data_IF_875035845592
#
_entry.id   IF_875035845592
#
_cell.length_a   1.000
_cell.length_b   1.000
_cell.length_c   1.000
_cell.angle_alpha   90.00
_cell.angle_beta   90.00
_cell.angle_gamma   90.00
#
_symmetry.space_group_name_H-M   'P 1'
#
loop_
_entity.id
_entity.type
_entity.pdbx_description
1 polymer ?
#
# COMPACT_ATOMS: atom_id res chain seq x y z
N UNK A 1 -1.86 -6.57 21.11
CA UNK A 1 -0.09 -5.59 20.87
C UNK A 1 1.20 -6.15 20.24
N UNK A 2 1.14 -7.63 21.07
CA UNK A 2 2.35 -8.70 20.54
C UNK A 2 2.20 -8.85 19.25
N UNK A 3 1.27 -9.06 18.72
CA UNK A 3 1.23 -9.44 17.46
C UNK A 3 1.93 -8.27 15.80
N UNK A 4 1.29 -7.05 16.72
CA UNK A 4 1.75 -5.99 15.92
C UNK A 4 3.22 -5.87 15.19
N UNK A 5 3.78 -6.04 16.67
CA UNK A 5 5.37 -5.96 16.65
C UNK A 5 5.88 -7.08 15.91
N UNK A 6 5.29 -8.30 15.69
CA UNK A 6 5.78 -9.06 15.41
C UNK A 6 5.96 -8.53 13.68
N UNK A 7 4.81 -8.08 13.17
CA UNK A 7 4.72 -8.00 11.76
C UNK A 7 5.52 -7.09 11.13
N UNK A 8 6.14 -5.91 12.12
CA UNK A 8 6.78 -4.51 11.64
C UNK A 8 7.67 -5.33 11.60
N UNK A 9 8.59 -6.69 12.46
CA UNK A 9 9.46 -6.62 12.17
C UNK A 9 9.81 -7.34 11.27
N UNK A 10 8.95 -8.18 10.84
CA UNK A 10 8.63 -9.07 9.83
C UNK A 10 9.31 -8.49 8.18
N UNK A 11 8.29 -7.14 7.92
CA UNK A 11 8.57 -6.00 7.39
C UNK A 11 10.09 -5.52 7.11
N UNK A 12 10.41 -5.46 8.01
CA UNK A 12 12.16 -4.82 8.28
C UNK A 12 12.85 -5.55 7.44
N UNK A 13 12.68 -7.37 7.98
CA UNK A 13 13.69 -8.06 7.50
C UNK A 13 13.46 -8.44 5.56
N UNK A 14 12.23 -8.37 5.34
CA UNK A 14 12.00 -8.25 3.97
C UNK A 14 12.23 -7.20 3.26
N UNK A 15 12.80 -5.56 3.82
CA UNK A 15 13.04 -4.88 3.22
C UNK A 15 14.96 -4.88 3.29
N UNK A 16 15.35 -5.70 4.09
CA UNK A 16 16.82 -5.96 4.04
C UNK A 16 16.71 -7.20 2.55
N UNK A 17 16.36 -7.89 2.83
CA UNK A 17 16.08 -8.70 1.49
C UNK A 17 15.89 -8.03 0.36
N UNK A 18 14.83 -7.21 -0.15
CA UNK A 18 14.88 -6.56 -0.69
C UNK A 18 15.83 -5.32 -1.21
N UNK A 19 16.52 -4.70 -0.46
CA UNK A 19 17.58 -4.02 -0.60
C UNK A 19 19.07 -4.96 -0.73
N UNK A 20 19.34 -6.43 -0.93
CA UNK A 20 20.30 -6.92 -1.07
C UNK A 20 20.05 -7.71 -2.37
N UNK A 21 18.72 -7.56 -2.87
CA UNK A 21 18.67 -7.71 -4.13
C UNK A 21 18.62 -6.90 -5.38
N UNK A 22 18.42 -6.09 -5.27
CA UNK A 22 18.63 -4.40 -6.02
C UNK A 22 19.96 -4.04 -5.96
N UNK A 23 21.14 -4.54 -5.00
CA UNK A 23 22.39 -4.71 -5.11
C UNK A 23 22.89 -5.43 -5.82
N UNK A 24 22.44 -6.75 -5.93
CA UNK A 24 23.12 -7.97 -6.69
C UNK A 24 22.50 -7.45 -8.51
N UNK A 25 21.61 -6.67 -8.47
CA UNK A 25 21.35 -6.50 -9.76
C UNK A 25 21.81 -4.96 -9.94
N UNK A 26 21.86 -4.29 -9.54
CA UNK A 26 23.13 -3.12 -9.73
C UNK A 26 24.41 -3.30 -10.18
N UNK A 27 25.13 -4.64 -9.53
CA UNK A 27 26.51 -5.47 -10.02
C UNK A 27 26.07 -5.98 -11.10
N UNK A 28 24.95 -6.81 -11.64
CA UNK A 28 25.08 -7.60 -12.64
C UNK A 28 24.81 -6.30 -13.76
N UNK A 29 24.10 -5.22 -13.96
CA UNK A 29 23.67 -4.74 -15.11
C UNK A 29 24.06 -3.42 -15.08
N UNK A 30 24.82 -3.03 -13.98
CA UNK A 30 25.75 -1.52 -13.64
C UNK A 30 24.83 -0.73 -12.94
N UNK A 31 25.27 0.24 -12.67
CA UNK A 31 24.63 1.58 -11.83
C UNK A 31 23.64 2.24 -12.49
N UNK A 32 22.07 2.30 -12.40
CA UNK A 32 21.05 2.90 -13.12
C UNK A 32 20.04 3.92 -12.16
N UNK A 33 19.78 5.03 -12.60
CA UNK A 33 18.94 6.18 -12.02
C UNK A 33 17.93 5.58 -11.21
N UNK A 34 17.51 4.51 -11.91
CA UNK A 34 15.85 4.02 -11.25
C UNK A 34 16.46 3.22 -10.44
N UNK A 35 17.70 2.54 -9.85
CA UNK A 35 17.96 1.53 -9.32
C UNK A 35 18.60 2.38 -8.29
N UNK A 36 19.28 3.10 -8.39
CA UNK A 36 19.17 4.14 -7.49
C UNK A 36 18.30 4.91 -6.45
N UNK A 37 17.26 5.83 -7.32
CA UNK A 37 16.07 5.90 -6.89
C UNK A 37 15.25 4.82 -5.71
N UNK A 38 15.38 3.89 -6.40
CA UNK A 38 14.72 2.68 -5.54
C UNK A 38 15.73 2.28 -4.54
N UNK A 39 16.47 2.42 -4.16
CA UNK A 39 17.61 2.46 -3.13
C UNK A 39 17.37 3.49 -2.23
N UNK A 40 17.30 4.52 -2.22
CA UNK A 40 16.82 6.10 -1.70
C UNK A 40 15.38 5.58 -0.82
N UNK A 41 14.32 5.59 -1.94
CA UNK A 41 13.13 4.97 -1.62
C UNK A 41 13.35 3.74 -0.18
N UNK A 42 13.81 2.90 -0.47
CA UNK A 42 13.91 1.86 0.47
C UNK A 42 14.68 2.22 1.63
N UNK A 43 15.65 2.96 1.63
CA UNK A 43 16.23 3.62 3.15
C UNK A 43 15.15 4.69 3.63
N UNK A 44 14.38 5.35 3.25
CA UNK A 44 13.20 6.54 3.44
C UNK A 44 12.49 5.58 4.19
N UNK A 45 11.73 4.37 3.63
CA UNK A 45 10.79 3.57 4.08
C UNK A 45 11.18 2.66 5.42
N UNK A 46 12.26 2.09 5.45
CA UNK A 46 13.05 1.90 6.69
C UNK A 46 13.06 2.73 7.88
N UNK A 47 13.66 3.80 7.43
CA UNK A 47 13.67 4.82 8.81
C UNK A 47 12.25 5.38 9.18
N UNK A 48 11.08 5.06 7.95
CA UNK A 48 9.97 5.42 8.89
C UNK A 48 9.33 4.22 9.47
N UNK A 49 9.49 3.04 9.40
CA UNK A 49 9.36 1.70 9.50
C UNK A 49 10.22 1.65 11.27
N UNK A 50 11.09 2.58 11.43
CA UNK A 50 11.94 2.55 12.62
C UNK A 50 10.99 3.47 13.90
N UNK A 51 10.81 4.93 13.12
CA UNK A 51 10.14 5.88 13.77
C UNK A 51 8.71 5.19 13.80
N UNK A 52 7.71 4.53 13.05
CA UNK A 52 6.43 4.24 13.48
C UNK A 52 6.84 2.96 15.09
N UNK A 53 8.10 2.23 15.08
CA UNK A 53 8.13 1.26 16.33
C UNK A 53 8.78 2.15 17.00
N UNK A 54 9.61 3.36 17.22
CA UNK A 54 9.32 4.69 17.97
C UNK A 54 8.38 4.82 18.55
N UNK A 55 7.56 5.54 17.92
CA UNK A 55 6.33 6.04 18.51
C UNK A 55 5.45 5.46 19.21
N UNK A 56 5.82 5.60 20.42
CA UNK A 56 5.49 4.53 21.38
C UNK A 56 3.97 5.03 21.50
N UNK A 57 2.89 3.78 20.98
CA UNK A 57 1.72 4.01 21.16
C UNK A 57 1.15 4.31 22.66
N UNK A 58 1.90 4.16 23.65
CA UNK A 58 1.28 4.66 25.33
C UNK A 58 1.00 6.28 24.89
N UNK A 59 1.56 7.16 24.07
CA UNK A 59 0.92 8.19 23.37
C UNK A 59 -0.23 8.41 23.07
N UNK A 60 -0.64 7.18 22.22
CA UNK A 60 -2.07 7.31 21.46
C UNK A 60 -2.83 6.97 22.76
N UNK A 61 -2.72 5.81 23.71
CA UNK A 61 -3.48 5.70 25.20
C UNK A 61 -2.89 7.00 26.08
N UNK A 62 -2.66 8.16 25.74
CA UNK A 62 -2.45 8.93 26.47
C UNK A 62 -2.48 8.62 27.84
N UNK A 63 -1.69 8.69 29.27
CA UNK A 63 -2.00 8.71 30.36
C UNK A 63 -3.13 9.61 31.30
N UNK A 64 -4.39 9.12 30.73
CA UNK A 64 -5.45 9.93 31.38
C UNK A 64 -4.87 9.84 33.20
N UNK A 65 -4.10 10.62 33.52
CA UNK A 65 -3.51 11.31 34.50
C UNK A 65 -5.33 11.76 35.00
N UNK A 66 -5.94 10.46 35.75
CA UNK A 66 -7.42 10.30 36.64
C UNK A 66 -7.05 11.75 37.53
N UNK A 67 -7.63 13.05 37.21
CA UNK A 67 -7.46 14.04 38.19
C UNK A 67 -7.94 13.50 39.85
N UNK A 68 -6.51 13.62 40.67
CA UNK A 68 -7.07 13.14 42.07
C UNK A 68 -7.79 14.29 42.00
N UNK A 69 -9.37 13.64 42.12
CA UNK A 69 -10.46 14.17 42.91
C UNK A 69 -10.79 14.43 44.57
N UNK A 70 -10.19 15.74 44.79
CA UNK A 70 -10.32 15.32 46.68
C UNK A 70 -11.36 14.50 47.07
N UNK A 71 -11.34 13.66 48.12
CA UNK A 71 -12.27 12.61 48.60
C UNK A 71 -13.27 13.93 49.05
N UNK A 72 -14.38 14.44 48.31
CA UNK A 72 -15.72 14.88 48.99
C UNK A 72 -16.04 14.03 49.64
N UNK A 73 -16.29 14.06 51.27
CA UNK A 73 -16.75 13.22 52.08
C UNK A 73 -18.57 12.93 51.66
N UNK A 74 -18.82 11.39 51.15
CA UNK A 74 -19.64 11.24 50.39
C UNK A 74 -20.29 10.83 51.92
N UNK A 75 -21.50 11.40 52.51
CA UNK A 75 -22.32 11.34 53.62
C UNK A 75 -22.79 9.80 53.26
N UNK A 76 -22.36 8.81 54.01
CA UNK A 76 -23.16 7.60 54.40
C UNK A 76 -24.68 7.56 54.72
N UNK A 77 -25.25 7.00 53.62
CA UNK A 77 -26.59 7.07 53.80
C UNK A 77 -27.17 6.53 52.02
N UNK A 78 -27.12 5.13 51.70
CA UNK A 78 -27.80 4.18 51.67
C UNK A 78 -27.84 2.89 51.92
N UNK A 79 -28.09 2.05 52.66
CA UNK A 79 -28.30 1.10 52.95
C UNK A 79 -29.26 0.52 51.97
N UNK A 80 -29.28 -0.12 50.67
CA UNK A 80 -30.17 -0.73 50.08
C UNK A 80 -29.34 -2.31 49.49
N UNK A 81 -30.47 -3.24 49.86
CA UNK A 81 -30.06 -5.04 50.27
C UNK A 81 -29.73 -5.18 48.95
N UNK A 82 -28.73 -6.81 48.87
CA UNK A 82 -28.34 -6.98 47.15
C UNK A 82 -29.61 -7.66 46.95
N UNK A 83 -30.27 -7.76 45.33
CA UNK A 83 -31.04 -8.02 44.97
C UNK A 83 -29.75 -9.02 44.17
N UNK A 84 -29.90 -10.57 44.26
CA UNK A 84 -29.08 -11.28 43.65
C UNK A 84 -30.15 -11.98 42.42
N UNK A 85 -29.84 -10.84 41.38
CA UNK A 85 -30.57 -11.83 39.81
C UNK A 85 -29.04 -12.85 39.53
N UNK A 86 -29.36 -14.46 40.06
CA UNK A 86 -28.15 -15.22 39.06
C UNK A 86 -29.21 -15.15 37.88
N UNK A 87 -28.64 -14.31 36.23
CA UNK A 87 -29.23 -14.71 35.12
C UNK A 87 -28.04 -15.48 34.91
N UNK A 88 -28.38 -16.88 34.96
CA UNK A 88 -27.67 -17.56 34.11
C UNK A 88 -28.17 -17.42 32.65
N UNK A 89 -27.08 -16.24 31.74
CA UNK A 89 -27.51 -15.95 30.48
C UNK A 89 -26.58 -16.73 29.76
N UNK A 90 -26.88 -18.46 29.59
CA UNK A 90 -26.12 -19.18 29.00
C UNK A 90 -26.38 -18.33 27.55
N UNK A 91 -25.19 -18.04 27.32
CA UNK A 91 -24.49 -17.78 26.36
C UNK A 91 -24.04 -18.80 25.40
N UNK A 92 -25.66 -19.25 24.22
CA UNK A 92 -25.21 -20.45 23.55
C UNK A 92 -23.82 -19.40 22.68
N UNK A 93 -22.38 -19.74 22.64
CA UNK A 93 -22.05 -19.41 21.38
C UNK A 93 -22.41 -20.59 20.00
N UNK A 94 -23.61 -19.97 19.64
CA UNK A 94 -23.76 -20.51 18.42
C UNK A 94 -22.48 -20.13 17.52
N UNK A 95 -21.31 -21.04 17.69
CA UNK A 95 -20.22 -21.44 16.51
C UNK A 95 -20.65 -21.52 15.33
N UNK A 96 -21.52 -20.25 14.66
CA UNK A 96 -22.27 -20.41 12.98
C UNK A 96 -20.63 -20.51 12.47
N UNK A 97 -20.52 -21.88 12.10
CA UNK A 97 -19.55 -22.37 11.16
C UNK A 97 -20.33 -21.72 10.30
N UNK A 98 -19.92 -20.26 9.82
CA UNK A 98 -19.93 -19.65 8.55
C UNK A 98 -19.35 -20.82 7.26
N UNK A 99 -19.43 -21.74 6.49
CA UNK A 99 -19.58 -22.66 5.61
C UNK A 99 -19.83 -21.23 4.73
N UNK A 100 -18.87 -20.42 4.28
CA UNK A 100 -18.92 -19.75 2.81
C UNK A 100 -18.35 -20.99 2.42
N UNK A 101 -19.47 -21.39 1.57
CA UNK A 101 -19.60 -22.23 0.08
C UNK A 101 -19.17 -21.23 -0.74
N UNK A 102 -17.68 -21.30 -1.06
CA UNK A 102 -16.92 -20.35 -2.09
C UNK A 102 -17.93 -21.03 -3.22
N UNK A 103 -18.49 -20.23 -3.95
CA UNK A 103 -19.34 -20.88 -5.35
C UNK A 103 -18.03 -20.90 -5.77
N UNK A 104 -17.46 -22.14 -6.33
CA UNK A 104 -16.42 -21.97 -7.75
C UNK A 104 -16.74 -22.44 -9.36
N UNK A 105 -17.92 -21.47 -9.06
CA UNK A 105 -18.01 -21.08 -10.83
C UNK A 105 -16.73 -21.19 -11.36
N UNK A 106 -16.24 -21.89 -12.04
CA UNK A 106 -15.52 -22.44 -13.10
C UNK A 106 -14.47 -21.02 -13.66
N UNK A 107 -13.71 -21.08 -12.87
CA UNK A 107 -12.32 -20.64 -13.27
C UNK A 107 -12.05 -21.95 -14.50
N UNK A 108 -12.65 -21.20 -16.02
CA UNK A 108 -12.49 -22.03 -16.87
C UNK A 108 -11.10 -22.87 -17.15
N UNK A 109 -10.89 -23.91 -17.76
CA UNK A 109 -9.86 -24.34 -17.50
C UNK A 109 -9.55 -23.97 -19.14
N UNK A 110 -8.14 -22.87 -18.71
CA UNK A 110 -7.51 -22.50 -19.54
C UNK A 110 -5.77 -23.65 -19.48
N UNK A 111 -5.53 -24.00 -20.57
CA UNK A 111 -4.69 -24.66 -20.60
C UNK A 111 -3.43 -24.10 -20.68
N UNK A 112 -2.80 -25.19 -19.36
CA UNK A 112 -1.61 -24.94 -18.23
C UNK A 112 -0.49 -25.86 -19.33
N UNK A 113 -0.44 -25.66 -20.52
CA UNK A 113 0.73 -26.15 -21.43
C UNK A 113 1.27 -25.36 -22.51
N UNK A 114 0.96 -23.58 -22.12
CA UNK A 114 1.66 -22.71 -23.08
C UNK A 114 2.61 -21.69 -22.35
N UNK A 115 3.53 -21.92 -20.99
CA UNK A 115 5.01 -21.33 -20.83
C UNK A 115 6.13 -22.42 -20.20
N UNK A 116 6.45 -23.17 -20.91
CA UNK A 116 7.90 -23.63 -20.81
C UNK A 116 9.05 -23.00 -20.25
N UNK A 117 8.66 -21.03 -20.97
CA UNK A 117 9.39 -20.34 -20.68
C UNK A 117 9.49 -18.68 -19.95
N UNK A 118 10.18 -18.94 -18.97
CA UNK A 118 9.93 -18.01 -17.15
C UNK A 118 10.58 -16.68 -18.05
N UNK A 119 11.01 -16.52 -18.80
CA UNK A 119 11.83 -15.25 -19.55
C UNK A 119 11.25 -14.35 -20.54
N UNK A 120 10.07 -15.05 -21.24
CA UNK A 120 9.26 -14.05 -21.79
C UNK A 120 7.94 -13.58 -21.08
N UNK A 121 7.51 -14.11 -19.40
CA UNK A 121 6.61 -13.30 -18.82
C UNK A 121 7.31 -12.21 -18.54
N UNK A 122 8.30 -11.63 -18.46
CA UNK A 122 9.04 -10.21 -17.97
C UNK A 122 8.60 -9.57 -19.00
N UNK A 123 8.88 -9.56 -20.32
CA UNK A 123 8.79 -8.82 -21.57
C UNK A 123 7.01 -8.58 -21.11
N UNK A 124 6.13 -9.20 -21.17
CA UNK A 124 4.68 -8.97 -21.24
C UNK A 124 4.20 -7.99 -20.20
N UNK A 125 4.88 -8.34 -19.06
CA UNK A 125 4.10 -7.17 -18.06
C UNK A 125 4.85 -5.32 -18.49
N UNK A 126 5.95 -5.26 -18.84
CA UNK A 126 6.19 -4.35 -19.37
C UNK A 126 5.27 -3.84 -20.36
N UNK A 127 5.11 -4.28 -21.33
CA UNK A 127 4.20 -3.78 -22.34
C UNK A 127 2.79 -3.72 -21.86
N UNK A 128 2.24 -4.17 -20.83
CA UNK A 128 0.51 -4.00 -20.79
C UNK A 128 0.99 -2.85 -19.61
N UNK A 129 1.96 -2.65 -19.05
CA UNK A 129 1.96 -1.40 -18.03
C UNK A 129 1.93 -0.09 -19.21
N UNK A 130 3.24 0.09 -20.21
CA UNK A 130 2.58 1.01 -21.00
C UNK A 130 1.73 0.90 -21.57
N UNK A 131 0.74 0.17 -21.99
CA UNK A 131 -0.62 0.04 -22.88
C UNK A 131 -1.27 0.69 -22.05
N UNK A 132 -1.31 0.81 -20.51
CA UNK A 132 -2.34 1.37 -19.33
C UNK A 132 -2.44 2.40 -19.02
N UNK A 133 -0.77 3.12 -19.18
CA UNK A 133 -0.50 4.42 -19.07
C UNK A 133 -0.81 4.85 -20.43
N UNK A 134 -0.94 4.82 -21.51
CA UNK A 134 -1.31 5.73 -22.48
C UNK A 134 -2.58 5.39 -22.76
N UNK A 135 -3.62 4.94 -22.23
CA UNK A 135 -4.64 4.71 -21.74
C UNK A 135 -5.25 5.91 -21.19
N UNK A 136 -4.83 5.93 -20.13
CA UNK A 136 -5.18 7.53 -19.12
C UNK A 136 -4.21 8.68 -19.81
N UNK A 137 -3.23 8.77 -20.75
CA UNK A 137 -2.57 9.87 -21.22
C UNK A 137 -3.77 10.66 -22.13
N UNK A 138 -4.78 9.89 -23.05
CA UNK A 138 -5.24 10.16 -23.71
C UNK A 138 -7.02 11.15 -23.64
N UNK A 139 -7.05 11.25 -22.29
CA UNK A 139 -8.03 12.21 -22.16
C UNK A 139 -7.65 13.63 -21.29
N UNK A 140 -6.08 13.95 -22.26
CA UNK A 140 -5.69 15.48 -21.82
C UNK A 140 -6.01 15.84 -23.21
N UNK A 141 -6.72 16.83 -23.50
CA UNK A 141 -7.64 16.92 -24.56
C UNK A 141 -6.89 17.90 -25.57
N UNK A 142 -6.81 17.33 -26.96
CA UNK A 142 -6.60 18.25 -27.89
C UNK A 142 -6.65 19.55 -27.96
N UNK A 143 -6.23 20.40 -27.07
CA UNK A 143 -6.89 21.99 -27.89
C UNK A 143 -6.22 22.34 -29.29
N UNK A 144 -7.52 22.55 -30.10
CA UNK A 144 -7.51 23.08 -31.54
C UNK A 144 -6.93 24.08 -31.49
N UNK A 145 -5.83 24.25 -31.89
CA UNK A 145 -4.98 25.34 -32.93
C UNK A 145 -5.93 25.38 -34.22
N UNK A 146 -6.64 26.55 -34.77
CA UNK A 146 -6.42 26.91 -35.79
C UNK A 146 -5.39 27.54 -36.48
N UNK A 147 -4.69 26.86 -37.38
CA UNK A 147 -3.77 28.09 -38.04
C UNK A 147 -4.61 28.30 -39.13
N UNK A 148 -4.72 29.54 -39.18
CA UNK A 148 -5.16 30.50 -40.14
C UNK A 148 -4.26 30.92 -41.08
N UNK A 149 -4.01 29.56 -42.06
CA UNK A 149 -3.43 29.51 -43.44
C UNK A 149 -3.20 31.06 -44.06
N UNK A 150 -2.83 31.88 -44.41
CA UNK A 150 -2.42 32.91 -45.84
C UNK A 150 -1.30 31.96 -46.20
N UNK A 151 -1.51 31.37 -47.63
CA UNK A 151 -0.53 31.18 -48.53
C UNK A 151 0.09 32.24 -48.99
N UNK A 152 0.73 33.27 -48.53
CA UNK A 152 1.79 34.01 -49.45
C UNK A 152 2.64 33.45 -50.02
N UNK A 153 2.95 33.58 -51.29
CA UNK A 153 3.55 33.13 -52.63
C UNK A 153 4.77 33.84 -52.94
N UNK A 154 6.47 33.75 -53.50
CA UNK A 154 6.31 34.64 -53.78
C UNK A 154 8.23 35.03 -53.42
N UNK A 155 9.24 35.28 -53.56
CA UNK A 155 10.11 34.62 -54.76
C UNK A 155 11.14 35.07 -54.74
N UNK A 156 11.74 33.49 -55.63
CA UNK A 156 13.40 33.41 -56.31
C UNK A 156 13.93 34.87 -56.24
N UNK A 157 15.10 34.49 -55.56
CA UNK A 157 16.16 35.07 -57.11
C UNK A 157 17.74 34.44 -56.32
N UNK A 158 18.47 34.65 -57.78
CA UNK A 158 19.76 33.75 -57.72
C UNK A 158 20.83 34.31 -57.37
N UNK A 159 21.62 32.83 -57.32
CA UNK A 159 22.98 33.28 -56.25
C UNK A 159 24.29 34.31 -56.70
N UNK A 160 25.21 34.22 -55.93
CA UNK A 160 26.58 34.68 -56.49
C UNK A 160 27.38 33.43 -56.23
N UNK A 161 28.88 33.09 -56.43
CA UNK A 161 29.99 32.55 -56.37
C UNK A 161 30.87 32.86 -55.62
#
# INVERSE_FOLDING_TARGET
MREHRGLINAHKLALDAFTVRVEAYEQSWGASDILTALKVDIIRLRNHMDELKSTNLSMLFGTVEIPDVPSVDVPTSSDVHPAATIGDVDRDYATDESKADTDEEELGVRDATMYDDPEDLEGSMVQKTIEASLRDSEMVGSSRANDDVAPDTNTQDNGVT
#
